data_IF_381369626563
#
_entry.id   IF_381369626563
#
_cell.length_a   1.000
_cell.length_b   1.000
_cell.length_c   1.000
_cell.angle_alpha   90.00
_cell.angle_beta   90.00
_cell.angle_gamma   90.00
#
_symmetry.space_group_name_H-M   'P 1'
#
loop_
_entity.id
_entity.type
_entity.pdbx_description
1 polymer ?
#
# COMPACT_ATOMS: atom_id res chain seq x y z
N UNK A 1 -8.54 -7.17 11.36
CA UNK A 1 -8.26 -5.59 11.34
C UNK A 1 -6.96 -5.30 10.17
N UNK A 2 -7.09 -5.52 8.85
CA UNK A 2 -5.62 -5.44 8.14
C UNK A 2 -5.60 -4.75 7.01
N UNK A 3 -5.27 -3.82 6.62
CA UNK A 3 -4.36 -3.25 5.77
C UNK A 3 -3.86 -2.14 6.61
N UNK A 4 -2.83 -1.77 7.22
CA UNK A 4 -1.61 -0.91 7.29
C UNK A 4 -2.11 -0.85 9.01
N UNK A 5 -2.55 -1.53 9.70
CA UNK A 5 -3.19 -1.31 10.98
C UNK A 5 -3.07 -2.12 12.07
N UNK A 6 -1.71 -2.78 12.82
CA UNK A 6 -1.41 -3.76 13.67
C UNK A 6 -3.02 -3.52 14.61
N UNK A 7 -3.19 -4.74 15.01
CA UNK A 7 -4.56 -4.77 15.53
C UNK A 7 -4.32 -4.64 17.06
N UNK A 8 -3.92 -3.29 17.76
CA UNK A 8 -3.77 -2.78 19.14
C UNK A 8 -4.66 -3.05 20.12
N UNK A 9 -3.97 -3.92 21.03
CA UNK A 9 -4.63 -4.82 22.13
C UNK A 9 -4.85 -3.89 23.61
N UNK A 10 -4.48 -3.03 23.37
CA UNK A 10 -4.51 -2.10 24.86
C UNK A 10 -3.77 -0.95 24.40
N UNK A 11 -3.97 0.12 24.83
CA UNK A 11 -3.00 1.72 25.48
C UNK A 11 -2.17 0.88 27.25
N UNK A 12 -0.90 1.19 26.57
CA UNK A 12 -0.27 1.32 27.61
C UNK A 12 -0.36 2.65 28.53
N UNK A 13 -0.32 2.50 29.91
CA UNK A 13 -0.88 3.65 31.13
C UNK A 13 0.10 4.85 31.18
N UNK A 14 1.13 4.77 30.16
CA UNK A 14 2.02 5.63 30.09
C UNK A 14 1.77 6.61 28.90
N UNK A 15 1.20 5.76 28.11
CA UNK A 15 0.81 6.47 26.32
C UNK A 15 0.60 8.40 26.87
N UNK A 16 0.98 8.79 25.83
CA UNK A 16 0.88 10.55 25.62
C UNK A 16 -0.58 10.45 24.35
N UNK A 17 -0.96 9.43 23.66
CA UNK A 17 -1.45 9.26 22.74
C UNK A 17 -2.97 8.16 23.01
N UNK A 18 -3.58 8.09 23.70
CA UNK A 18 -4.39 7.20 23.61
C UNK A 18 -4.91 6.85 22.59
N UNK A 19 -5.61 5.50 21.88
CA UNK A 19 -6.59 4.31 21.36
C UNK A 19 -7.60 4.73 21.99
N UNK A 20 -8.47 5.41 20.76
CA UNK A 20 -10.11 5.28 21.58
C UNK A 20 -10.73 4.11 22.16
N UNK A 21 -11.75 4.19 23.14
CA UNK A 21 -12.74 2.78 23.02
C UNK A 21 -11.41 1.45 23.59
N UNK A 22 -10.19 1.81 23.66
CA UNK A 22 -9.30 0.71 24.19
C UNK A 22 -9.00 1.07 25.85
N UNK A 23 -9.09 -0.16 26.57
CA UNK A 23 -8.52 -0.08 28.00
C UNK A 23 -7.30 0.52 28.43
N UNK A 24 -6.46 0.86 29.13
CA UNK A 24 -5.31 0.98 29.70
C UNK A 24 -4.65 -0.24 30.40
N UNK A 25 -3.60 -0.72 30.41
CA UNK A 25 -3.25 -1.90 30.37
C UNK A 25 -1.67 -0.98 31.24
N UNK A 26 -1.47 -1.55 32.42
CA UNK A 26 0.04 -1.37 33.66
C UNK A 26 1.11 -1.52 32.42
N UNK A 27 1.94 -0.26 32.68
CA UNK A 27 3.34 -0.70 31.60
C UNK A 27 4.23 -0.26 32.56
N UNK A 28 4.18 -0.31 33.63
CA UNK A 28 5.53 0.02 34.54
C UNK A 28 6.26 -0.47 34.76
N UNK A 29 6.05 -2.11 34.20
CA UNK A 29 7.44 -3.08 33.81
C UNK A 29 8.37 -2.77 32.87
N UNK A 30 7.68 -2.29 32.01
CA UNK A 30 8.95 -1.91 31.00
C UNK A 30 9.27 -0.29 30.78
N UNK A 31 10.57 -0.28 30.43
CA UNK A 31 11.62 0.69 31.10
C UNK A 31 10.67 2.00 29.25
N UNK A 32 10.17 2.61 29.41
CA UNK A 32 9.18 3.29 28.54
C UNK A 32 9.90 4.54 27.87
N UNK A 33 10.83 5.00 28.30
CA UNK A 33 11.85 5.88 28.33
C UNK A 33 13.49 5.62 28.02
N UNK A 34 13.75 4.23 27.82
CA UNK A 34 14.70 3.85 27.32
C UNK A 34 15.02 2.77 26.12
N UNK A 35 14.80 3.28 25.12
CA UNK A 35 14.67 1.91 23.62
C UNK A 35 15.64 1.02 24.02
N UNK A 36 17.02 1.23 24.30
CA UNK A 36 18.11 0.28 24.74
C UNK A 36 17.64 -0.77 25.27
N UNK A 37 17.17 -0.57 26.95
CA UNK A 37 16.42 -1.51 27.83
C UNK A 37 15.02 -2.28 27.35
N UNK A 38 13.97 -1.90 26.81
CA UNK A 38 13.58 -2.25 26.07
C UNK A 38 13.70 -2.98 25.13
N UNK A 39 14.49 -3.48 23.98
CA UNK A 39 15.79 -3.82 23.27
C UNK A 39 16.24 -5.33 24.54
N UNK A 40 16.32 -4.82 24.90
CA UNK A 40 17.62 -6.05 26.25
C UNK A 40 16.35 -7.13 27.02
N UNK A 41 15.47 -6.40 26.82
CA UNK A 41 14.31 -7.42 27.45
C UNK A 41 13.92 -8.14 26.30
N UNK A 42 13.94 -8.08 25.19
CA UNK A 42 13.62 -9.15 24.43
C UNK A 42 14.79 -10.13 23.27
N UNK A 43 15.47 -9.01 22.62
CA UNK A 43 16.64 -9.48 22.12
C UNK A 43 17.55 -10.10 22.52
N UNK A 44 18.06 -11.64 21.83
CA UNK A 44 18.95 -12.32 22.31
C UNK A 44 18.63 -13.27 23.62
N UNK A 45 17.47 -13.25 23.99
CA UNK A 45 16.59 -13.98 25.14
C UNK A 45 16.34 -15.61 24.94
N UNK A 46 15.92 -15.54 23.32
CA UNK A 46 15.81 -17.08 22.86
C UNK A 46 14.32 -17.55 23.08
N UNK A 47 13.09 -18.05 23.62
CA UNK A 47 12.05 -19.32 23.66
C UNK A 47 11.21 -18.12 23.13
N UNK A 48 11.25 -17.74 21.53
CA UNK A 48 10.08 -17.01 21.18
C UNK A 48 10.46 -15.32 21.37
N UNK A 49 11.53 -15.25 22.47
CA UNK A 49 11.25 -13.89 22.68
C UNK A 49 11.99 -13.12 21.63
N UNK A 50 11.24 -11.89 21.26
CA UNK A 50 12.18 -11.04 20.58
C UNK A 50 12.13 -9.32 20.65
N UNK A 51 12.77 -8.38 20.53
CA UNK A 51 13.26 -6.66 20.67
C UNK A 51 13.80 -6.04 19.65
N UNK A 52 13.39 -5.33 19.55
CA UNK A 52 14.21 -4.53 18.36
C UNK A 52 13.67 -2.69 19.10
N UNK A 53 15.56 -2.29 18.65
CA UNK A 53 14.80 -0.71 18.73
C UNK A 53 15.23 -0.13 17.30
N UNK A 54 14.67 0.86 16.82
CA UNK A 54 15.42 1.83 15.92
C UNK A 54 15.36 3.14 15.98
N UNK A 55 15.74 4.28 15.07
CA UNK A 55 15.66 5.73 15.80
C UNK A 55 16.41 6.69 14.25
N UNK A 56 16.17 7.38 14.19
CA UNK A 56 16.58 9.05 13.30
C UNK A 56 18.09 8.77 13.32
N UNK A 57 18.56 9.21 12.38
CA UNK A 57 19.83 10.29 12.35
C UNK A 57 19.41 11.11 12.90
N UNK A 58 20.48 11.93 13.69
CA UNK A 58 20.50 13.10 14.25
C UNK A 58 21.04 13.87 15.45
N UNK A 59 21.19 15.18 15.61
CA UNK A 59 21.49 15.97 16.70
C UNK A 59 20.59 14.93 18.17
N UNK A 60 20.79 14.99 19.33
CA UNK A 60 20.11 14.46 20.52
C UNK A 60 18.62 14.97 20.44
N UNK A 61 18.45 16.48 20.56
CA UNK A 61 17.39 17.37 20.29
C UNK A 61 16.30 16.77 19.58
N UNK A 62 16.87 16.35 18.15
CA UNK A 62 15.67 15.51 16.92
C UNK A 62 15.57 14.15 17.03
N UNK A 63 15.94 13.85 18.18
CA UNK A 63 16.03 11.97 18.07
C UNK A 63 15.02 11.67 18.08
N UNK A 64 14.44 11.31 17.11
CA UNK A 64 12.93 9.55 17.73
C UNK A 64 13.62 8.34 17.68
N UNK A 65 12.99 7.91 18.38
CA UNK A 65 13.41 6.02 17.96
C UNK A 65 11.66 5.88 18.51
N UNK A 66 11.58 4.29 17.98
CA UNK A 66 10.81 3.32 18.28
C UNK A 66 11.25 1.87 18.62
N UNK A 67 10.72 1.56 19.50
CA UNK A 67 11.56 0.60 20.04
C UNK A 67 9.95 -0.61 20.58
N UNK A 68 10.50 -2.12 20.05
CA UNK A 68 9.31 -3.17 20.51
C UNK A 68 9.88 -4.17 21.33
N UNK A 69 9.31 -5.20 22.54
CA UNK A 69 9.84 -6.60 22.97
C UNK A 69 8.57 -7.04 23.50
N UNK A 70 8.84 -8.42 22.86
CA UNK A 70 8.00 -9.13 24.01
C UNK A 70 7.44 -8.74 25.64
N UNK A 71 6.55 -9.20 26.08
CA UNK A 71 6.01 -8.95 27.18
C UNK A 71 6.78 -9.93 28.16
N UNK A 72 7.57 -9.48 29.25
CA UNK A 72 8.69 -9.64 29.93
C UNK A 72 8.10 -11.22 30.34
N UNK A 73 6.08 -11.18 30.80
CA UNK A 73 5.72 -12.08 31.66
C UNK A 73 5.16 -13.50 30.88
N UNK A 74 5.41 -13.44 29.48
CA UNK A 74 4.67 -14.21 27.97
C UNK A 74 5.80 -14.10 27.11
N UNK A 75 4.34 -14.61 26.17
CA UNK A 75 5.61 -14.54 24.65
C UNK A 75 4.05 -14.32 23.74
N UNK A 76 3.06 -14.38 24.32
CA UNK A 76 2.01 -14.35 22.99
C UNK A 76 1.44 -12.66 22.78
N UNK A 77 2.03 -11.58 23.96
CA UNK A 77 2.07 -10.07 23.88
C UNK A 77 3.30 -9.56 23.84
N UNK A 78 3.47 -8.39 23.23
CA UNK A 78 4.33 -7.60 22.88
C UNK A 78 4.02 -5.72 23.03
N UNK A 79 4.80 -5.06 23.62
CA UNK A 79 4.90 -3.98 24.19
C UNK A 79 5.52 -3.46 22.73
N UNK A 80 5.25 -2.02 22.23
CA UNK A 80 5.35 -0.75 21.11
C UNK A 80 5.32 0.33 21.69
N UNK A 81 6.54 1.00 21.53
CA UNK A 81 6.69 2.38 21.82
C UNK A 81 7.17 3.27 20.92
N UNK A 82 6.94 4.24 20.33
CA UNK A 82 7.40 5.29 19.50
C UNK A 82 7.31 6.63 20.59
N UNK A 83 8.37 7.44 19.86
CA UNK A 83 9.26 8.13 21.11
C UNK A 83 9.27 9.28 20.18
N UNK A 84 8.35 10.41 20.38
CA UNK A 84 8.68 11.44 19.43
C UNK A 84 9.30 13.23 20.50
N UNK A 85 10.57 13.88 20.42
CA UNK A 85 10.74 14.63 21.21
C UNK A 85 9.60 16.28 21.40
N UNK A 86 9.07 16.52 20.46
CA UNK A 86 7.48 17.31 20.57
C UNK A 86 6.52 16.14 21.08
N UNK A 87 6.25 15.31 20.64
CA UNK A 87 4.70 14.92 20.63
C UNK A 87 4.79 12.98 22.04
N UNK A 88 5.80 13.40 22.41
CA UNK A 88 5.77 12.35 23.29
C UNK A 88 6.15 11.29 23.01
N UNK A 89 5.17 9.82 24.00
CA UNK A 89 5.42 8.64 23.64
C UNK A 89 3.92 7.86 23.41
N UNK A 90 3.88 7.25 22.27
CA UNK A 90 2.52 6.29 21.87
C UNK A 90 3.34 4.72 22.64
N UNK A 91 2.12 4.43 23.50
CA UNK A 91 2.99 3.13 24.18
C UNK A 91 1.90 2.61 23.92
N UNK A 92 1.83 1.12 23.36
CA UNK A 92 0.47 0.34 22.98
C UNK A 92 0.95 -1.51 22.90
N UNK A 93 0.06 -2.11 23.68
CA UNK A 93 0.08 -3.61 23.48
C UNK A 93 -0.82 -4.17 22.45
N UNK A 94 0.65 -5.09 22.17
CA UNK A 94 -0.21 -5.35 20.45
C UNK A 94 0.06 -7.42 20.97
N UNK A 95 -0.04 -7.82 19.91
CA UNK A 95 0.01 -9.62 20.10
C UNK A 95 1.23 -9.71 19.37
N UNK A 96 1.95 -10.82 19.80
CA UNK A 96 3.26 -10.96 20.11
C UNK A 96 4.26 -10.87 18.38
N UNK A 97 3.05 -11.33 17.24
CA UNK A 97 3.37 -11.48 15.73
C UNK A 97 3.32 -10.11 14.91
N UNK A 98 2.59 -8.93 15.95
CA UNK A 98 2.40 -8.46 15.11
C UNK A 98 3.42 -6.75 15.58
N UNK A 99 4.19 -6.81 15.94
CA UNK A 99 5.34 -5.95 16.86
C UNK A 99 6.15 -5.18 15.59
N UNK A 100 6.97 -6.25 14.38
CA UNK A 100 7.40 -5.86 13.50
C UNK A 100 6.75 -4.94 12.62
N UNK A 101 5.41 -5.70 12.28
CA UNK A 101 4.76 -4.65 11.25
C UNK A 101 4.23 -3.02 11.59
N UNK A 102 4.14 -3.25 13.46
CA UNK A 102 4.08 -1.56 13.35
C UNK A 102 5.41 -1.32 13.18
N UNK A 103 6.66 -1.88 13.80
CA UNK A 103 7.80 -1.30 13.72
C UNK A 103 8.20 -0.97 12.32
N UNK A 104 7.95 -1.78 11.36
CA UNK A 104 8.10 -0.85 9.66
C UNK A 104 7.31 0.20 9.33
N UNK A 105 6.06 0.14 10.16
CA UNK A 105 5.45 1.80 9.87
C UNK A 105 5.91 2.52 10.29
N UNK A 106 6.38 2.83 11.61
CA UNK A 106 7.37 3.70 12.09
C UNK A 106 8.44 4.23 11.42
N UNK A 107 8.62 3.37 10.61
CA UNK A 107 10.40 3.40 10.40
C UNK A 107 10.55 4.89 9.39
N UNK A 108 11.31 5.52 9.34
CA UNK A 108 11.60 6.59 9.01
C UNK A 108 11.81 8.07 9.55
N UNK A 109 12.16 9.32 9.40
CA UNK A 109 11.38 10.37 9.97
C UNK A 109 10.68 11.03 9.83
N UNK A 110 9.54 11.00 8.61
CA UNK A 110 8.95 11.41 7.97
C UNK A 110 7.76 10.48 8.17
N UNK A 111 7.69 9.03 9.30
CA UNK A 111 6.62 7.88 9.24
C UNK A 111 5.24 8.59 10.42
N UNK A 112 4.32 7.68 10.36
CA UNK A 112 3.72 7.95 11.39
C UNK A 112 4.35 8.29 12.39
N UNK A 113 3.76 8.66 13.47
CA UNK A 113 3.51 8.74 14.52
C UNK A 113 2.63 8.05 15.69
N UNK A 114 1.07 8.13 14.75
CA UNK A 114 0.12 7.46 15.33
C UNK A 114 -0.95 7.23 14.29
N UNK A 115 -1.67 6.10 14.68
CA UNK A 115 -2.71 5.84 13.79
C UNK A 115 -4.04 6.22 14.78
N UNK A 116 -5.10 6.11 13.80
CA UNK A 116 -6.68 6.33 14.45
C UNK A 116 -7.24 5.67 13.22
N UNK A 117 -9.00 5.94 13.66
CA UNK A 117 -9.56 4.83 13.43
C UNK A 117 -9.82 4.53 11.69
N UNK A 118 -9.60 3.37 11.10
CA UNK A 118 -9.44 2.98 10.07
C UNK A 118 -8.48 2.69 9.41
N UNK A 119 -7.33 3.51 10.09
CA UNK A 119 -5.91 3.13 9.28
C UNK A 119 -5.15 4.67 9.22
N UNK A 120 -5.97 5.71 9.45
CA UNK A 120 -6.05 7.04 9.10
C UNK A 120 -4.39 7.50 9.88
N UNK A 121 -3.58 8.25 9.46
CA UNK A 121 -2.50 8.22 10.06
C UNK A 121 -2.15 9.96 10.33
N UNK A 122 -1.21 10.10 11.38
CA UNK A 122 -0.38 11.53 11.69
C UNK A 122 0.87 11.61 11.56
N UNK A 123 1.56 12.71 10.82
CA UNK A 123 3.02 13.00 11.28
C UNK A 123 3.81 13.54 12.11
N UNK A 124 2.92 14.35 13.18
CA UNK A 124 2.94 15.62 13.85
C UNK A 124 2.60 17.03 13.21
N UNK A 125 1.82 16.56 11.94
CA UNK A 125 1.56 17.99 11.47
C UNK A 125 0.21 17.80 10.41
N UNK A 126 0.37 17.08 9.50
CA UNK A 126 -0.59 16.43 9.13
C UNK A 126 -1.62 15.36 9.14
N UNK A 127 -2.42 14.91 8.92
CA UNK A 127 -3.65 13.91 9.01
C UNK A 127 -3.37 13.08 7.18
N UNK A 128 -2.98 11.91 7.04
CA UNK A 128 -2.97 11.49 6.04
C UNK A 128 -4.28 10.05 6.57
N UNK A 129 -4.68 9.88 5.22
CA UNK A 129 -5.58 8.49 4.78
C UNK A 129 -5.11 7.51 5.28
N UNK A 130 -5.38 6.42 5.10
CA UNK A 130 -4.99 4.70 5.28
C UNK A 130 -3.82 4.56 4.08
N UNK A 131 -2.76 3.94 4.51
CA UNK A 131 -1.97 3.42 2.89
C UNK A 131 -2.10 2.30 1.85
N UNK A 132 -3.48 3.07 1.36
CA UNK A 132 -4.36 1.80 0.64
C UNK A 132 -3.24 1.96 -0.74
N UNK A 133 -2.80 3.07 -1.35
CA UNK A 133 -2.17 3.67 -3.10
C UNK A 133 -0.62 3.29 -3.16
N UNK A 134 -0.30 2.03 -3.76
CA UNK A 134 1.31 1.60 -3.73
C UNK A 134 1.69 2.70 -4.86
N UNK A 135 2.77 3.38 -5.14
CA UNK A 135 3.82 4.21 -6.20
C UNK A 135 5.00 3.08 -6.57
N UNK A 136 4.83 2.16 -7.27
CA UNK A 136 5.58 1.54 -7.86
C UNK A 136 7.54 1.82 -8.25
N UNK A 137 7.17 3.32 -8.71
CA UNK A 137 8.19 3.84 -9.11
C UNK A 137 9.09 4.67 -8.17
N UNK A 138 8.18 4.56 -6.59
CA UNK A 138 9.32 5.33 -5.35
C UNK A 138 9.11 4.36 -4.51
N UNK A 139 8.49 3.31 -4.43
CA UNK A 139 8.68 1.90 -3.73
C UNK A 139 7.87 2.56 -2.24
N UNK A 140 6.66 3.04 -2.46
CA UNK A 140 6.01 3.55 -1.07
C UNK A 140 4.55 3.95 -1.02
N UNK A 141 3.99 3.53 -0.13
CA UNK A 141 2.67 4.69 -0.19
C UNK A 141 2.46 5.50 -0.27
N UNK A 142 1.35 6.48 -1.40
CA UNK A 142 1.13 7.43 -1.56
C UNK A 142 0.51 7.95 -0.28
N UNK A 143 1.19 9.45 0.26
CA UNK A 143 0.58 10.04 1.09
C UNK A 143 -0.75 11.04 1.15
N UNK A 144 -1.73 10.61 0.92
CA UNK A 144 -2.69 11.50 0.69
C UNK A 144 -3.51 12.03 1.86
N UNK A 145 -2.86 13.53 2.04
CA UNK A 145 -3.94 14.22 2.86
C UNK A 145 -5.44 13.97 3.13
N UNK A 146 -5.60 14.37 3.89
CA UNK A 146 -6.95 14.13 4.70
C UNK A 146 -7.73 15.93 4.61
N UNK A 147 -8.15 16.69 3.51
CA UNK A 147 -8.65 17.90 3.37
C UNK A 147 -9.34 18.30 4.54
N UNK A 148 -8.89 19.10 5.45
CA UNK A 148 -9.79 19.95 6.62
C UNK A 148 -10.18 19.03 7.81
N UNK A 149 -8.98 18.31 7.92
CA UNK A 149 -8.83 17.12 9.42
C UNK A 149 -8.45 18.19 10.55
N UNK A 150 -8.48 18.25 11.70
CA UNK A 150 -8.31 18.47 12.99
C UNK A 150 -8.14 17.51 13.91
N UNK A 151 -7.06 17.00 14.59
CA UNK A 151 -7.11 16.50 15.93
C UNK A 151 -8.07 16.60 16.67
N UNK A 152 -8.41 15.69 17.43
CA UNK A 152 -9.21 15.56 18.89
C UNK A 152 -8.48 15.57 19.83
N UNK A 153 -8.05 16.34 21.00
CA UNK A 153 -7.43 15.95 21.88
C UNK A 153 -7.75 15.43 23.08
N UNK A 154 -7.59 15.04 23.93
CA UNK A 154 -7.79 14.67 25.43
C UNK A 154 -8.08 15.34 26.18
N UNK A 155 -8.06 16.45 25.66
CA UNK A 155 -8.60 18.11 26.75
C UNK A 155 -10.17 18.27 26.16
N UNK A 156 -10.26 17.51 24.96
CA UNK A 156 -11.35 18.12 23.94
C UNK A 156 -12.37 16.87 24.35
N UNK A 157 -11.93 16.04 24.87
CA UNK A 157 -13.52 14.60 24.94
C UNK A 157 -13.59 15.09 26.65
N UNK A 158 -12.56 15.37 27.20
CA UNK A 158 -12.69 15.28 29.11
C UNK A 158 -13.58 16.63 29.06
N UNK A 159 -13.79 17.61 28.00
CA UNK A 159 -14.79 19.01 28.30
C UNK A 159 -16.18 18.85 27.82
N UNK A 160 -16.07 17.84 27.34
CA UNK A 160 -17.68 17.81 27.06
C UNK A 160 -18.48 16.65 27.84
N UNK A 161 -17.80 15.93 28.87
CA UNK A 161 -18.01 15.27 29.69
C UNK A 161 -18.63 15.66 30.76
N UNK A 162 -19.82 16.41 31.37
CA UNK A 162 -20.07 16.51 32.31
C UNK A 162 -20.82 15.94 33.44
N UNK A 163 -21.06 14.67 32.89
CA UNK A 163 -21.42 13.99 34.12
C UNK A 163 -20.60 12.87 34.22
N UNK A 164 -19.40 12.11 35.00
CA UNK A 164 -18.92 11.36 34.85
C UNK A 164 -19.87 10.10 35.21
N UNK A 165 -20.18 9.30 34.25
CA UNK A 165 -20.89 8.11 33.98
C UNK A 165 -19.78 7.18 35.69
N UNK A 166 -20.96 6.99 36.59
CA UNK A 166 -20.23 6.44 37.72
C UNK A 166 -20.18 4.80 37.47
N UNK A 167 -18.84 4.41 36.40
CA UNK A 167 -18.51 3.24 35.86
C UNK A 167 -17.35 3.20 37.03
N UNK A 168 -16.59 1.94 37.36
CA UNK A 168 -15.41 1.67 37.64
C UNK A 168 -14.66 1.35 36.43
N UNK A 169 -14.17 2.65 35.96
CA UNK A 169 -12.46 2.54 35.54
C UNK A 169 -11.54 1.63 36.14
N UNK A 170 -10.76 0.83 35.51
CA UNK A 170 -9.85 0.65 36.00
C UNK A 170 -8.55 0.30 34.96
N UNK A 171 -7.43 0.32 35.42
CA UNK A 171 -5.91 0.35 34.68
C UNK A 171 -6.19 -1.44 34.87
N UNK A 172 -5.98 -2.15 33.98
CA UNK A 172 -5.95 -3.52 33.69
C UNK A 172 -4.34 -4.23 33.93
N UNK A 173 -4.40 -5.44 34.00
CA UNK A 173 -2.88 -5.94 34.25
C UNK A 173 -2.54 -7.06 32.66
N UNK A 174 -1.58 -7.21 32.69
CA UNK A 174 -1.88 -8.71 32.03
C UNK A 174 -2.34 -9.64 31.63
N UNK A 175 -2.34 -9.88 32.80
CA UNK A 175 -3.48 -11.35 33.56
C UNK A 175 -4.87 -11.10 32.84
N UNK A 176 -4.99 -9.92 33.49
CA UNK A 176 -6.94 -9.85 32.94
C UNK A 176 -6.80 -9.21 31.43
N UNK A 177 -5.88 -9.42 30.45
CA UNK A 177 -6.26 -9.24 28.93
C UNK A 177 -6.36 -10.99 28.73
N UNK A 178 -5.34 -11.65 29.33
CA UNK A 178 -5.10 -13.20 29.21
C UNK A 178 -6.33 -13.73 29.69
N UNK A 179 -7.21 -13.33 30.90
CA UNK A 179 -8.53 -14.11 30.98
C UNK A 179 -9.25 -13.03 30.52
N UNK A 180 -9.82 -12.57 29.77
CA UNK A 180 -10.37 -12.05 28.76
C UNK A 180 -9.99 -12.75 27.23
N UNK A 181 -9.17 -13.27 26.79
CA UNK A 181 -9.13 -13.98 25.37
C UNK A 181 -10.67 -15.32 25.33
N UNK A 182 -10.99 -15.04 24.42
CA UNK A 182 -11.61 -16.01 23.95
C UNK A 182 -11.50 -16.83 22.86
N UNK A 183 -12.14 -17.99 23.01
CA UNK A 183 -11.24 -19.16 22.51
C UNK A 183 -9.91 -19.53 22.63
N UNK A 184 -9.68 -18.83 23.19
CA UNK A 184 -7.54 -18.74 23.35
C UNK A 184 -7.17 -17.88 22.20
N UNK A 185 -8.04 -16.98 21.95
CA UNK A 185 -7.38 -15.86 21.34
C UNK A 185 -7.76 -14.49 21.72
N UNK A 186 -6.51 -14.03 21.89
CA UNK A 186 -6.36 -12.32 22.60
C UNK A 186 -6.77 -11.42 21.54
N UNK A 187 -8.00 -10.68 22.24
CA UNK A 187 -8.88 -9.73 21.22
C UNK A 187 -8.43 -8.23 22.14
N UNK A 188 -8.59 -7.22 21.09
CA UNK A 188 -8.82 -5.67 21.89
C UNK A 188 -9.72 -5.75 22.79
N UNK A 189 -8.81 -4.81 23.72
CA UNK A 189 -9.49 -4.86 25.43
C UNK A 189 -11.02 -3.62 24.84
N UNK A 190 -11.83 -3.48 24.40
CA UNK A 190 -12.56 -2.74 24.25
C UNK A 190 -13.44 -2.31 25.55
N UNK A 191 -14.03 -0.83 25.89
CA UNK A 191 -14.39 -0.09 27.08
C UNK A 191 -15.40 0.79 26.52
N UNK A 192 -16.68 0.26 27.16
CA UNK A 192 -17.97 0.95 27.03
C UNK A 192 -17.88 2.57 27.74
N UNK A 193 -17.19 2.41 28.53
CA UNK A 193 -17.04 3.91 29.66
C UNK A 193 -15.99 4.60 28.86
N UNK A 194 -15.80 4.48 27.89
CA UNK A 194 -14.13 5.24 27.64
C UNK A 194 -14.03 6.79 28.27
N UNK A 195 -14.78 7.56 28.25
CA UNK A 195 -14.81 8.71 29.52
C UNK A 195 -13.69 8.54 30.54
N UNK A 196 -14.77 7.79 31.13
CA UNK A 196 -14.34 7.58 32.59
C UNK A 196 -12.87 6.83 32.21
N UNK A 197 -12.92 5.87 31.59
CA UNK A 197 -11.07 5.51 31.61
C UNK A 197 -10.28 6.73 31.67
N UNK A 198 -10.30 7.43 30.18
CA UNK A 198 -9.45 8.22 29.80
C UNK A 198 -9.28 9.61 30.98
N UNK A 199 -10.40 9.49 31.95
CA UNK A 199 -9.99 10.61 33.06
C UNK A 199 -9.59 9.67 34.07
N UNK A 200 -9.26 8.53 34.35
CA UNK A 200 -8.21 7.82 35.24
C UNK A 200 -7.14 7.77 35.08
N UNK A 201 -6.80 7.55 33.45
CA UNK A 201 -5.43 7.76 32.96
C UNK A 201 -4.83 9.47 32.95
N UNK A 202 -6.01 10.10 33.01
CA UNK A 202 -5.88 11.80 33.13
C UNK A 202 -4.86 12.64 34.27
N UNK A 203 -5.98 11.26 35.39
CA UNK A 203 -5.66 11.97 36.80
C UNK A 203 -4.31 10.97 37.22
N UNK A 204 -3.73 9.93 36.42
CA UNK A 204 -2.22 8.93 36.60
C UNK A 204 -1.17 9.37 35.76
N UNK A 205 -1.32 10.55 35.40
CA UNK A 205 -0.41 10.84 34.32
C UNK A 205 1.07 11.31 35.16
N UNK A 206 2.26 11.38 34.42
CA UNK A 206 3.62 11.78 35.07
C UNK A 206 3.52 13.15 34.90
N UNK A 207 4.27 13.94 35.48
CA UNK A 207 4.51 15.16 35.64
C UNK A 207 4.92 15.84 34.82
N UNK A 208 6.19 15.26 33.91
CA UNK A 208 6.94 15.38 32.51
C UNK A 208 5.89 15.08 31.68
N UNK A 209 4.89 14.74 31.63
CA UNK A 209 3.75 14.07 30.45
C UNK A 209 3.21 15.33 29.98
N UNK A 210 2.86 15.43 28.40
CA UNK A 210 2.50 16.48 27.85
C UNK A 210 1.15 16.37 28.19
N UNK A 211 1.07 18.28 27.81
CA UNK A 211 -0.32 18.63 28.98
C UNK A 211 -1.85 17.94 27.52
N UNK A 212 -2.89 18.01 28.29
CA UNK A 212 -3.68 17.16 27.74
C UNK A 212 -4.19 17.80 26.40
N UNK A 213 -4.33 18.57 26.38
CA UNK A 213 -4.37 19.53 24.81
C UNK A 213 -3.37 19.33 23.71
N UNK A 214 -2.21 18.35 24.38
CA UNK A 214 -1.21 18.00 23.12
C UNK A 214 -1.70 16.64 22.69
N UNK A 215 -2.17 15.95 24.04
CA UNK A 215 -2.69 14.23 23.69
C UNK A 215 -3.32 13.94 22.59
N UNK A 216 -3.39 13.56 21.61
CA UNK A 216 -4.07 13.14 20.38
C UNK A 216 -4.69 11.66 20.68
N UNK A 217 -6.04 12.18 20.70
CA UNK A 217 -7.06 10.75 20.94
C UNK A 217 -7.50 10.54 19.80
N UNK A 218 -8.01 11.49 18.68
CA UNK A 218 -8.95 10.68 17.37
C UNK A 218 -8.55 12.03 16.76
N UNK A 219 -9.52 11.87 15.52
CA UNK A 219 -9.29 13.06 14.46
C UNK A 219 -10.77 13.34 14.09
N UNK A 220 -11.56 14.27 13.65
CA UNK A 220 -12.33 14.91 13.03
C UNK A 220 -12.31 15.25 11.44
N UNK A 221 -12.90 14.74 10.52
CA UNK A 221 -12.05 15.00 9.37
C UNK A 221 -14.28 15.02 8.48
N UNK A 222 -13.97 16.24 7.32
CA UNK A 222 -15.41 16.04 6.54
C UNK A 222 -15.92 14.48 5.77
N UNK A 223 -14.95 13.73 5.00
CA UNK A 223 -14.86 12.83 4.94
C UNK A 223 -14.96 11.07 5.73
N UNK A 224 -15.29 12.07 7.00
CA UNK A 224 -15.60 10.65 8.20
C UNK A 224 -16.87 11.17 8.89
N UNK A 225 -17.27 12.15 8.07
CA UNK A 225 -19.08 12.58 8.88
C UNK A 225 -19.93 11.36 8.05
N UNK A 226 -20.54 10.94 9.02
CA UNK A 226 -21.50 9.96 8.92
C UNK A 226 -22.36 9.81 7.77
N UNK A 227 -22.70 11.08 6.98
CA UNK A 227 -23.48 11.18 5.92
C UNK A 227 -22.47 11.16 4.64
N UNK A 228 -20.75 10.85 4.95
CA UNK A 228 -20.02 10.72 4.23
C UNK A 228 -19.90 9.20 3.44
N UNK A 229 -19.71 8.75 4.60
CA UNK A 229 -19.89 6.85 4.61
C UNK A 229 -20.64 6.28 3.92
N UNK A 230 -19.95 5.12 3.54
CA UNK A 230 -20.45 4.19 2.57
C UNK A 230 -20.01 2.69 2.79
N UNK A 231 -21.73 1.92 2.23
CA UNK A 231 -21.98 0.73 2.79
C UNK A 231 -21.12 -0.15 1.68
N UNK A 232 -21.08 -1.38 2.20
CA UNK A 232 -21.01 -2.54 1.43
C UNK A 232 -21.24 -2.44 -0.04
N UNK A 233 -22.62 -2.39 -0.63
CA UNK A 233 -22.79 -1.71 -2.35
C UNK A 233 -21.71 -1.11 -3.18
N UNK A 234 -22.19 0.28 -2.41
CA UNK A 234 -21.51 1.25 -2.87
C UNK A 234 -19.69 1.16 -3.08
N UNK A 235 -19.16 0.78 -1.59
CA UNK A 235 -18.03 0.08 -2.10
C UNK A 235 -17.29 -0.71 -3.39
N UNK A 236 -18.53 -1.76 -3.40
CA UNK A 236 -18.15 -3.16 -4.29
C UNK A 236 -18.82 -1.76 -5.62
N UNK A 237 -19.32 -1.22 -5.82
CA UNK A 237 -19.56 -0.39 -7.36
C UNK A 237 -18.46 0.59 -7.41
N UNK A 238 -17.69 1.32 -6.22
CA UNK A 238 -16.63 1.72 -6.53
C UNK A 238 -15.38 1.12 -7.19
N UNK A 239 -14.84 0.26 -7.14
CA UNK A 239 -13.82 -1.19 -7.70
C UNK A 239 -14.36 -1.94 -8.51
N UNK A 240 -15.59 -1.77 -8.90
CA UNK A 240 -16.53 -2.44 -10.33
C UNK A 240 -16.81 -4.12 -10.40
N UNK A 241 -16.87 -4.58 -9.02
CA UNK A 241 -17.35 -6.07 -8.32
C UNK A 241 -18.75 -6.02 -8.07
N UNK A 242 -18.96 -6.47 -7.99
CA UNK A 242 -20.45 -7.60 -7.57
C UNK A 242 -20.37 -6.99 -5.63
N UNK A 243 -21.33 -6.95 -4.95
CA UNK A 243 -21.29 -6.62 -3.61
C UNK A 243 -21.14 -8.17 -3.04
N UNK A 244 -21.61 -8.90 -3.66
CA UNK A 244 -21.53 -10.95 -3.05
C UNK A 244 -20.13 -11.04 -2.93
N UNK A 245 -19.11 -10.30 -3.95
CA UNK A 245 -17.79 -10.47 -4.02
C UNK A 245 -17.05 -9.70 -2.90
N UNK A 246 -17.68 -8.33 -2.95
CA UNK A 246 -17.00 -8.20 -1.21
C UNK A 246 -17.14 -8.74 -0.27
N UNK A 247 -18.76 -9.12 0.34
CA UNK A 247 -18.81 -9.83 1.47
C UNK A 247 -18.30 -11.47 1.03
N UNK A 248 -17.84 -11.87 0.48
CA UNK A 248 -17.11 -13.46 0.28
C UNK A 248 -15.48 -13.05 1.04
N UNK A 249 -14.66 -11.35 0.38
CA UNK A 249 -13.45 -11.28 0.83
C UNK A 249 -13.66 -10.84 2.09
N UNK A 250 -14.69 -9.97 2.83
CA UNK A 250 -14.61 -9.78 4.57
C UNK A 250 -15.18 -11.21 5.06
N UNK A 251 -15.78 -12.21 4.42
CA UNK A 251 -15.75 -13.13 5.69
C UNK A 251 -14.78 -14.33 5.62
N UNK A 252 -13.79 -13.79 4.33
CA UNK A 252 -12.42 -14.91 4.19
C UNK A 252 -11.70 -14.13 5.18
N UNK A 253 -11.77 -12.72 5.51
CA UNK A 253 -10.64 -12.34 6.36
C UNK A 253 -9.86 -11.72 5.09
N UNK A 254 -10.28 -11.68 3.77
CA UNK A 254 -9.13 -11.37 3.27
C UNK A 254 -8.16 -10.14 3.44
N UNK A 255 -6.67 -9.95 3.91
CA UNK A 255 -5.92 -8.98 4.02
C UNK A 255 -6.21 -7.71 2.81
N UNK A 256 -7.41 -7.74 1.49
CA UNK A 256 -7.70 -6.47 0.54
C UNK A 256 -8.77 -6.06 0.79
N UNK A 257 -9.07 -5.91 1.65
CA UNK A 257 -10.16 -5.18 1.86
C UNK A 257 -9.81 -3.86 2.94
N UNK A 258 -9.96 -2.33 3.00
CA UNK A 258 -9.46 -1.50 3.79
C UNK A 258 -10.56 -1.67 4.95
N UNK A 259 -9.53 -1.18 6.20
CA UNK A 259 -10.21 -1.26 7.56
C UNK A 259 -11.60 0.06 7.17
N UNK A 260 -12.46 -0.19 8.23
CA UNK A 260 -13.74 0.24 8.02
C UNK A 260 -13.53 1.51 9.51
N UNK A 261 -14.29 2.70 8.85
CA UNK A 261 -14.32 4.03 10.06
C UNK A 261 -15.10 3.71 10.64
N UNK A 262 -15.98 3.18 11.05
CA UNK A 262 -17.37 2.94 11.38
C UNK A 262 -17.85 1.84 11.72
N UNK A 263 -18.70 1.16 12.54
CA UNK A 263 -19.87 0.15 12.67
C UNK A 263 -21.55 1.31 12.66
N UNK A 264 -22.02 1.49 11.73
CA UNK A 264 -23.74 1.96 12.24
C UNK A 264 -24.29 0.43 12.04
N UNK A 265 -25.45 0.43 12.55
CA UNK A 265 -26.45 -0.49 13.14
C UNK A 265 -25.90 -1.76 12.85
N UNK A 266 -24.47 -2.14 12.87
CA UNK A 266 -24.12 -3.76 12.80
C UNK A 266 -23.31 -3.29 11.58
N UNK A 267 -23.45 -2.65 10.87
CA UNK A 267 -22.54 -2.70 8.81
C UNK A 267 -21.66 -1.99 9.33
N UNK A 268 -20.43 -2.65 8.28
CA UNK A 268 -19.12 -1.44 8.29
C UNK A 268 -19.48 -0.65 7.00
N UNK A 269 -18.95 0.66 7.39
CA UNK A 269 -18.90 1.79 6.97
C UNK A 269 -18.05 2.05 6.43
N UNK A 270 -17.42 2.82 5.28
CA UNK A 270 -16.01 3.12 4.76
C UNK A 270 -16.23 5.36 4.54
N UNK A 271 -14.78 5.63 4.92
CA UNK A 271 -15.12 6.58 3.92
C UNK A 271 -15.04 6.66 2.46
N UNK A 272 -15.78 7.57 1.90
CA UNK A 272 -15.66 7.43 0.56
C UNK A 272 -14.36 7.95 -0.35
N UNK A 273 -13.46 8.78 -0.20
CA UNK A 273 -12.13 8.95 -0.47
C UNK A 273 -11.43 7.47 -0.06
N UNK A 274 -11.46 7.17 0.95
CA UNK A 274 -10.61 5.10 1.30
C UNK A 274 -10.98 4.47 -0.01
N UNK A 275 -12.23 4.30 0.01
CA UNK A 275 -13.01 3.42 -0.88
C UNK A 275 -12.37 3.74 -2.40
N UNK A 276 -12.28 5.05 -2.94
CA UNK A 276 -11.58 5.64 -4.03
C UNK A 276 -9.93 5.09 -4.23
N UNK A 277 -9.53 5.24 -3.12
CA UNK A 277 -7.82 5.06 -2.86
C UNK A 277 -7.70 3.46 -3.16
N UNK A 278 -8.58 2.79 -2.04
CA UNK A 278 -8.65 0.78 -2.24
C UNK A 278 -8.89 0.40 -3.73
N UNK A 279 -9.81 0.95 -4.51
CA UNK A 279 -10.25 1.21 -6.03
C UNK A 279 -9.34 1.06 -6.67
N UNK A 280 -8.71 2.35 -6.66
CA UNK A 280 -7.73 2.67 -7.49
C UNK A 280 -6.43 1.90 -7.05
N UNK A 281 -5.75 1.27 -6.09
CA UNK A 281 -4.54 0.26 -5.89
C UNK A 281 -5.03 -1.16 -6.62
N UNK A 282 -6.30 -1.25 -6.23
CA UNK A 282 -6.90 -2.77 -6.91
C UNK A 282 -6.42 -2.48 -8.61
N UNK A 283 -7.12 -1.17 -9.22
CA UNK A 283 -6.68 -1.07 -10.93
C UNK A 283 -5.12 -1.50 -10.73
N UNK A 284 -4.33 -1.44 -9.93
CA UNK A 284 -3.03 -1.01 -10.59
C UNK A 284 -2.55 -2.33 -10.10
N UNK A 285 -2.71 -3.40 -9.66
CA UNK A 285 -2.57 -4.61 -9.60
C UNK A 285 -2.04 -5.58 -10.90
N UNK A 286 -1.07 -6.64 -10.51
CA UNK A 286 -0.55 -7.16 -12.16
C UNK A 286 -1.75 -7.56 -13.00
N UNK A 287 -2.56 -8.04 -12.28
CA UNK A 287 -3.96 -8.70 -13.17
C UNK A 287 -4.74 -7.68 -13.78
N UNK A 288 -5.23 -6.94 -12.84
CA UNK A 288 -5.68 -5.22 -13.65
C UNK A 288 -5.17 -4.84 -14.42
N UNK A 289 -3.41 -4.78 -14.89
CA UNK A 289 -2.73 -3.92 -15.65
C UNK A 289 -2.86 -4.86 -17.18
N UNK A 290 -2.30 -6.24 -16.85
CA UNK A 290 -2.65 -7.36 -17.71
C UNK A 290 -3.65 -7.03 -18.63
N UNK A 291 -5.43 -7.18 -17.84
CA UNK A 291 -6.44 -7.16 -18.32
C UNK A 291 -6.47 -5.55 -19.00
N UNK A 292 -6.01 -4.61 -19.11
CA UNK A 292 -6.02 -3.92 -19.77
C UNK A 292 -5.55 -3.50 -21.33
N UNK A 293 -4.70 -4.27 -21.10
CA UNK A 293 -4.54 -4.95 -22.75
C UNK A 293 -4.09 -6.64 -22.79
N UNK A 294 -5.55 -7.15 -22.44
CA UNK A 294 -6.12 -8.29 -22.67
C UNK A 294 -6.67 -8.05 -23.97
N UNK A 295 -6.33 -8.66 -25.23
CA UNK A 295 -7.48 -9.21 -26.34
C UNK A 295 -8.29 -10.71 -26.40
N UNK A 296 -7.87 -11.03 -25.55
CA UNK A 296 -9.25 -12.57 -25.24
C UNK A 296 -8.64 -12.88 -23.67
N UNK A 297 -8.96 -14.18 -22.88
CA UNK A 297 -8.82 -14.37 -21.95
C UNK A 297 -7.67 -15.16 -21.52
N UNK A 298 -6.80 -15.44 -22.36
CA UNK A 298 -5.33 -15.71 -22.33
C UNK A 298 -4.35 -14.98 -22.59
N UNK A 299 -4.79 -14.37 -23.83
CA UNK A 299 -3.54 -13.64 -24.66
C UNK A 299 -3.81 -12.28 -24.59
N UNK A 300 -2.96 -11.51 -24.93
CA UNK A 300 -2.98 -10.04 -24.87
C UNK A 300 -3.03 -9.70 -26.02
N UNK A 301 -3.13 -8.27 -26.48
CA UNK A 301 -3.39 -7.89 -27.69
C UNK A 301 -2.33 -7.92 -28.67
N UNK A 302 -1.18 -7.78 -28.08
CA UNK A 302 0.27 -8.61 -28.91
C UNK A 302 0.77 -9.60 -29.16
N UNK A 303 0.03 -10.55 -28.47
CA UNK A 303 -0.13 -11.68 -28.40
C UNK A 303 -1.24 -12.60 -29.81
N UNK A 304 -2.26 -11.70 -29.42
CA UNK A 304 -3.48 -12.03 -30.45
C UNK A 304 -2.88 -11.15 -32.11
N UNK A 305 -2.37 -10.21 -32.50
CA UNK A 305 -1.30 -9.73 -33.11
C UNK A 305 -0.81 -10.37 -33.79
N UNK A 306 0.38 -11.08 -33.42
CA UNK A 306 1.46 -12.19 -33.39
C UNK A 306 1.03 -13.44 -33.87
N UNK A 307 -0.59 -13.96 -33.45
CA UNK A 307 -1.18 -14.96 -33.73
C UNK A 307 -1.55 -15.47 -34.99
N UNK A 308 -2.04 -13.68 -35.32
CA UNK A 308 -2.75 -13.78 -36.48
C UNK A 308 -2.12 -13.74 -37.71
N UNK A 309 -0.86 -12.62 -37.10
CA UNK A 309 0.02 -12.41 -38.08
C UNK A 309 0.84 -13.80 -38.71
N UNK A 310 0.98 -14.78 -37.30
CA UNK A 310 1.96 -16.07 -38.58
C UNK A 310 0.65 -16.92 -38.81
N UNK A 311 -0.82 -17.21 -38.48
CA UNK A 311 -1.56 -17.86 -39.21
C UNK A 311 -1.54 -17.18 -40.45
N UNK A 312 -1.53 -16.29 -40.84
CA UNK A 312 -1.25 -16.01 -42.48
C UNK A 312 0.00 -16.26 -42.87
N UNK A 313 0.94 -16.41 -42.55
CA UNK A 313 2.51 -16.90 -43.01
C UNK A 313 1.90 -18.56 -43.16
N UNK A 314 1.88 -18.95 -41.94
CA UNK A 314 1.96 -20.43 -41.85
C UNK A 314 1.27 -20.81 -42.65
N UNK A 315 -0.09 -20.39 -43.18
CA UNK A 315 -1.04 -20.75 -44.21
C UNK A 315 -0.54 -20.49 -45.60
N UNK A 316 -0.12 -19.41 -45.92
CA UNK A 316 0.92 -18.81 -47.11
C UNK A 316 2.01 -19.98 -47.51
N UNK A 317 2.76 -20.50 -46.65
CA UNK A 317 4.11 -21.24 -46.24
C UNK A 317 2.89 -22.93 -46.85
N UNK A 318 2.28 -23.02 -45.71
CA UNK A 318 1.94 -24.33 -45.80
C UNK A 318 0.56 -24.90 -46.96
N UNK A 319 0.05 -23.79 -47.27
CA UNK A 319 -0.36 -23.94 -48.93
C UNK A 319 0.07 -24.09 -49.81
N UNK A 320 1.39 -23.45 -50.26
CA UNK A 320 2.43 -23.94 -51.14
C UNK A 320 2.83 -24.74 -51.55
N UNK A 321 2.57 -25.61 -53.44
CA UNK A 321 2.87 -26.66 -53.91
C UNK A 321 3.52 -27.10 -53.17
N UNK A 322 4.80 -27.17 -52.78
CA UNK A 322 5.84 -27.94 -52.16
C UNK A 322 5.18 -28.34 -51.00
N UNK A 323 4.83 -27.50 -50.17
CA UNK A 323 4.40 -28.17 -48.33
C UNK A 323 3.28 -28.82 -48.16
N UNK A 324 2.49 -28.63 -49.04
CA UNK A 324 1.10 -28.88 -49.41
C UNK A 324 0.85 -30.66 -49.54
N UNK A 325 1.97 -30.90 -50.70
CA UNK A 325 2.75 -32.38 -50.77
C UNK A 325 3.07 -33.18 -49.59
N UNK A 326 4.08 -32.00 -49.01
CA UNK A 326 4.63 -32.73 -47.69
C UNK A 326 3.80 -33.12 -46.79
N UNK A 327 3.05 -32.03 -46.25
CA UNK A 327 1.63 -32.33 -44.97
C UNK A 327 0.54 -33.06 -45.24
N UNK A 328 0.74 -33.29 -46.50
CA UNK A 328 -0.56 -34.41 -47.82
C UNK A 328 -1.94 -33.81 -47.29
N UNK A 329 -1.91 -32.21 -47.36
CA UNK A 329 -3.11 -31.54 -47.42
C UNK A 329 -4.17 -31.89 -48.29
N UNK A 330 -5.41 -32.19 -47.94
CA UNK A 330 -6.35 -32.23 -49.24
C UNK A 330 -6.86 -31.11 -49.34
N UNK A 331 -7.72 -30.11 -48.72
CA UNK A 331 -8.51 -29.09 -48.53
C UNK A 331 -7.91 -27.76 -47.94
N UNK A 332 -8.08 -26.62 -48.40
CA UNK A 332 -7.46 -25.67 -47.98
C UNK A 332 -8.30 -24.84 -46.32
N UNK A 333 -9.57 -25.57 -45.82
CA UNK A 333 -9.81 -25.38 -44.45
C UNK A 333 -8.74 -25.92 -43.09
N UNK A 334 -8.69 -26.93 -43.73
CA UNK A 334 -7.41 -27.90 -43.01
C UNK A 334 -6.17 -27.24 -42.67
N UNK A 335 -5.63 -26.53 -43.95
CA UNK A 335 -4.65 -25.76 -44.10
C UNK A 335 -4.79 -24.88 -43.36
N UNK A 336 -5.73 -23.79 -43.32
CA UNK A 336 -6.11 -22.67 -42.47
C UNK A 336 -6.15 -22.98 -40.90
N UNK A 337 -6.38 -24.11 -40.60
CA UNK A 337 -6.80 -25.09 -39.04
C UNK A 337 -5.50 -25.05 -38.16
N UNK A 338 -4.43 -25.76 -39.08
CA UNK A 338 -3.06 -25.97 -38.72
C UNK A 338 -2.51 -25.21 -38.54
N UNK A 339 -2.56 -24.16 -39.68
CA UNK A 339 -1.31 -22.45 -39.55
C UNK A 339 -1.95 -21.65 -38.17
N UNK A 340 -3.08 -21.75 -37.83
CA UNK A 340 -3.98 -21.47 -36.69
C UNK A 340 -3.25 -21.82 -35.78
N UNK A 341 -3.68 -23.44 -35.31
CA UNK A 341 -3.13 -23.98 -34.42
C UNK A 341 -1.48 -23.99 -34.18
N UNK A 342 -0.52 -23.38 -35.04
CA UNK A 342 1.08 -23.57 -34.92
C UNK A 342 1.10 -22.01 -34.55
N UNK A 343 0.04 -21.15 -34.93
CA UNK A 343 0.71 -20.20 -34.64
C UNK A 343 0.07 -19.32 -33.16
N UNK A 344 -1.36 -20.31 -32.57
CA UNK A 344 -1.19 -19.81 -31.12
C UNK A 344 0.19 -20.76 -30.49
N UNK A 345 1.12 -21.53 -30.79
CA UNK A 345 1.44 -21.54 -30.22
C UNK A 345 2.75 -21.02 -30.01
N UNK A 346 3.39 -20.35 -31.28
CA UNK A 346 3.63 -18.77 -31.10
C UNK A 346 3.67 -18.02 -29.96
N UNK A 347 2.19 -17.62 -30.32
CA UNK A 347 1.61 -16.58 -29.31
C UNK A 347 1.87 -17.04 -28.00
N UNK A 348 1.44 -17.91 -27.61
CA UNK A 348 1.85 -18.61 -26.08
C UNK A 348 3.05 -18.52 -25.55
N UNK A 349 3.65 -19.01 -26.74
CA UNK A 349 5.49 -19.22 -25.95
C UNK A 349 6.22 -18.43 -26.43
N UNK A 350 5.92 -17.22 -26.39
CA UNK A 350 6.58 -15.97 -26.52
C UNK A 350 7.86 -16.26 -25.82
N UNK A 351 7.62 -15.90 -24.48
CA UNK A 351 8.64 -15.80 -23.58
C UNK A 351 9.94 -17.36 -23.78
N UNK A 352 9.25 -18.24 -24.53
CA UNK A 352 10.75 -19.01 -25.47
C UNK A 352 11.71 -18.84 -26.26
N UNK A 353 10.84 -17.66 -27.43
CA UNK A 353 11.58 -17.30 -28.25
C UNK A 353 11.96 -15.82 -27.67
N UNK A 354 12.07 -14.99 -27.06
CA UNK A 354 12.49 -13.52 -26.66
C UNK A 354 12.65 -13.49 -25.58
N UNK A 355 14.09 -13.48 -25.09
CA UNK A 355 14.13 -13.06 -23.71
C UNK A 355 13.72 -11.92 -23.08
N UNK A 356 12.72 -11.93 -22.60
CA UNK A 356 11.73 -10.78 -22.06
C UNK A 356 12.21 -10.09 -20.89
N UNK A 357 13.17 -10.65 -19.95
CA UNK A 357 13.73 -9.90 -19.11
C UNK A 357 14.78 -9.55 -19.66
N UNK A 358 15.42 -9.64 -19.96
CA UNK A 358 16.92 -9.46 -20.89
C UNK A 358 16.34 -8.26 -21.24
N UNK A 359 15.48 -8.29 -22.24
CA UNK A 359 14.54 -7.02 -22.83
C UNK A 359 14.03 -5.85 -22.65
N UNK A 360 13.62 -6.43 -21.10
CA UNK A 360 13.15 -5.62 -20.13
C UNK A 360 14.21 -4.41 -19.93
N UNK A 361 15.32 -4.91 -19.00
CA UNK A 361 16.62 -4.35 -18.57
C UNK A 361 17.43 -3.65 -19.77
N UNK A 362 17.39 -4.21 -20.88
CA UNK A 362 17.94 -3.26 -22.07
C UNK A 362 16.65 -2.16 -22.32
N UNK A 363 15.91 -1.87 -22.83
CA UNK A 363 15.10 -0.94 -22.72
C UNK A 363 15.12 -0.20 -21.42
N UNK A 364 15.42 -0.56 -20.31
CA UNK A 364 15.37 0.38 -19.22
C UNK A 364 17.05 1.18 -19.76
N UNK A 365 17.93 0.63 -19.82
CA UNK A 365 18.96 0.91 -19.90
C UNK A 365 18.83 1.99 -20.53
N UNK A 366 18.81 1.56 -21.83
CA UNK A 366 18.48 2.60 -23.25
C UNK A 366 17.58 4.44 -23.32
N UNK A 367 17.02 3.41 -22.54
CA UNK A 367 15.92 4.90 -22.41
C UNK A 367 16.76 5.78 -21.19
N UNK A 368 17.11 5.44 -20.18
CA UNK A 368 18.09 5.96 -18.76
C UNK A 368 18.83 6.76 -19.70
N UNK A 369 19.77 5.85 -20.26
CA UNK A 369 21.16 5.90 -21.12
C UNK A 369 20.88 7.86 -21.89
N UNK A 370 19.60 7.54 -23.00
CA UNK A 370 19.49 8.36 -23.18
C UNK A 370 18.75 9.80 -22.61
N UNK A 371 18.41 9.46 -21.38
CA UNK A 371 17.93 10.74 -20.63
C UNK A 371 19.50 11.40 -19.95
N UNK A 372 19.96 10.77 -19.79
CA UNK A 372 21.62 11.00 -19.07
C UNK A 372 22.19 11.63 -20.14
N UNK A 373 22.76 11.54 -21.49
CA UNK A 373 22.92 12.26 -22.55
C UNK A 373 22.15 13.43 -23.14
N UNK A 374 20.88 13.89 -22.57
CA UNK A 374 20.58 14.94 -23.23
C UNK A 374 20.82 15.98 -21.99
N UNK A 375 20.09 15.29 -20.72
CA UNK A 375 20.83 16.36 -19.28
C UNK A 375 22.14 16.72 -19.44
N UNK A 376 23.21 15.75 -19.73
CA UNK A 376 24.42 15.89 -19.74
C UNK A 376 24.86 17.34 -20.56
N UNK A 377 24.29 17.26 -21.83
CA UNK A 377 24.46 17.97 -23.45
C UNK A 377 23.41 19.42 -22.91
N UNK A 378 22.75 19.42 -22.08
CA UNK A 378 22.15 20.81 -21.19
C UNK A 378 20.89 20.54 -22.30
N UNK A 379 20.78 19.98 -23.09
CA UNK A 379 19.30 19.49 -24.32
C UNK A 379 18.23 20.00 -23.83
N UNK A 380 17.98 19.27 -22.52
CA UNK A 380 16.68 19.47 -21.80
C UNK A 380 16.96 19.98 -20.43
N UNK A 381 16.45 20.80 -20.38
CA UNK A 381 16.22 21.31 -18.56
C UNK A 381 15.20 20.04 -18.32
N UNK A 382 15.08 19.80 -16.81
CA UNK A 382 14.34 19.04 -15.94
C UNK A 382 12.61 19.49 -16.51
N UNK A 383 12.79 20.97 -16.79
CA UNK A 383 11.23 21.49 -16.81
C UNK A 383 10.78 21.30 -17.98
N UNK A 384 11.34 21.03 -18.80
CA UNK A 384 11.32 20.52 -20.51
C UNK A 384 11.04 18.97 -21.01
N UNK A 385 11.63 18.33 -19.88
CA UNK A 385 11.51 16.72 -20.38
C UNK A 385 10.36 16.31 -20.89
N UNK A 386 9.03 16.83 -20.84
CA UNK A 386 7.74 16.57 -20.80
C UNK A 386 7.69 16.22 -22.76
N UNK A 387 8.85 17.55 -23.08
CA UNK A 387 8.82 17.62 -24.35
C UNK A 387 9.07 16.56 -25.69
N UNK A 388 10.19 15.47 -24.60
CA UNK A 388 10.85 14.57 -24.88
C UNK A 388 10.57 13.51 -25.49
N UNK A 389 11.14 12.57 -26.86
CA UNK A 389 10.80 11.45 -27.14
C UNK A 389 11.55 10.97 -27.05
N UNK A 390 11.42 9.36 -26.34
CA UNK A 390 12.33 8.34 -26.32
C UNK A 390 12.54 7.80 -27.63
N UNK A 391 13.77 7.77 -28.24
CA UNK A 391 13.92 7.20 -29.40
C UNK A 391 13.65 6.41 -30.24
N UNK A 392 12.64 6.44 -31.59
CA UNK A 392 12.07 5.83 -32.34
C UNK A 392 12.00 4.49 -31.85
N UNK A 393 13.15 3.84 -32.21
CA UNK A 393 13.80 2.70 -32.04
C UNK A 393 13.45 1.74 -30.65
N UNK A 394 13.74 2.60 -29.37
CA UNK A 394 13.66 1.82 -28.11
C UNK A 394 12.17 2.42 -27.42
N UNK A 395 11.23 3.33 -28.69
CA UNK A 395 9.56 3.34 -27.68
C UNK A 395 9.35 2.14 -28.80
N UNK A 396 9.78 1.56 -29.64
CA UNK A 396 9.29 0.74 -30.78
C UNK A 396 8.89 -0.48 -29.60
N UNK A 397 9.95 -0.84 -28.72
CA UNK A 397 10.48 -1.81 -28.33
C UNK A 397 9.85 -2.00 -26.71
N UNK A 398 9.44 -1.00 -26.57
CA UNK A 398 8.47 -0.26 -24.97
C UNK A 398 7.27 -0.77 -25.75
N UNK A 399 6.97 0.03 -27.01
CA UNK A 399 5.64 -0.60 -27.69
C UNK A 399 5.32 -2.04 -27.40
N UNK A 400 6.50 -2.68 -27.79
CA UNK A 400 6.41 -4.36 -28.23
C UNK A 400 6.12 -4.87 -26.77
N UNK A 401 7.24 -4.32 -25.51
CA UNK A 401 6.90 -5.11 -24.49
C UNK A 401 6.01 -4.52 -23.56
N UNK A 402 4.66 -3.59 -24.21
CA UNK A 402 3.61 -2.88 -23.56
C UNK A 402 2.75 -3.90 -23.99
N UNK A 403 2.57 -4.59 -25.36
CA UNK A 403 1.37 -5.00 -25.80
C UNK A 403 1.79 -6.59 -25.58
N UNK A 404 2.65 -6.98 -25.60
CA UNK A 404 3.03 -8.46 -25.37
C UNK A 404 3.15 -8.99 -24.04
N UNK A 405 3.81 -8.00 -22.92
CA UNK A 405 4.27 -9.03 -21.35
C UNK A 405 3.52 -7.23 -20.80
N UNK A 406 2.55 -6.65 -20.98
CA UNK A 406 2.15 -5.78 -20.27
C UNK A 406 2.46 -5.07 -18.68
N UNK A 407 2.79 -6.57 -17.73
CA UNK A 407 3.28 -6.58 -16.63
C UNK A 407 4.41 -5.98 -16.41
N UNK A 408 5.53 -6.78 -17.30
CA UNK A 408 6.50 -6.34 -17.35
C UNK A 408 7.15 -5.42 -17.87
N UNK A 409 6.41 -4.60 -18.83
CA UNK A 409 6.55 -3.43 -19.79
C UNK A 409 6.12 -2.08 -17.99
N UNK A 410 5.07 -3.11 -17.03
CA UNK A 410 4.83 -1.76 -16.32
C UNK A 410 5.85 -1.78 -14.97
N UNK A 411 6.46 -3.05 -14.83
CA UNK A 411 7.84 -2.85 -13.88
C UNK A 411 8.79 -1.78 -14.52
N UNK A 412 9.00 -2.52 -15.93
CA UNK A 412 9.95 -1.71 -16.78
C UNK A 412 10.21 -0.06 -16.89
N UNK A 413 8.46 0.47 -16.62
CA UNK A 413 8.30 1.74 -17.15
C UNK A 413 8.30 2.62 -15.52
N UNK A 414 7.98 1.99 -14.66
CA UNK A 414 8.10 1.79 -13.10
C UNK A 414 9.96 2.58 -12.72
N UNK A 415 10.60 1.73 -12.55
CA UNK A 415 11.92 1.65 -12.73
C UNK A 415 12.70 2.18 -13.73
N UNK A 416 12.36 2.88 -14.63
CA UNK A 416 12.32 4.13 -15.40
C UNK A 416 12.64 5.35 -14.51
N UNK A 417 11.12 5.92 -14.25
CA UNK A 417 10.86 6.42 -13.40
C UNK A 417 11.91 7.04 -12.50
N UNK A 418 11.63 5.95 -11.42
CA UNK A 418 12.70 5.74 -10.11
C UNK A 418 13.88 5.66 -10.45
N UNK A 419 14.58 5.54 -11.41
CA UNK A 419 16.11 5.51 -11.48
C UNK A 419 16.19 6.97 -12.68
N UNK A 420 15.12 7.09 -13.13
CA UNK A 420 15.34 8.98 -13.71
C UNK A 420 15.68 9.62 -12.68
N UNK A 421 14.29 10.05 -11.44
CA UNK A 421 14.41 10.35 -10.31
C UNK A 421 15.82 10.69 -9.44
N UNK A 422 16.04 9.08 -9.30
CA UNK A 422 17.33 8.98 -8.26
C UNK A 422 18.48 9.44 -8.83
N UNK A 423 18.72 9.16 -9.82
CA UNK A 423 19.63 9.06 -10.79
C UNK A 423 20.16 10.36 -11.17
N UNK A 424 19.05 10.54 -11.79
CA UNK A 424 19.18 11.74 -13.15
C UNK A 424 18.59 13.34 -12.28
N UNK A 425 17.94 12.90 -11.19
CA UNK A 425 16.81 14.29 -11.01
C UNK A 425 15.96 14.50 -11.75
N UNK A 426 15.47 13.67 -12.46
CA UNK A 426 14.45 14.16 -13.25
C UNK A 426 12.84 13.94 -12.36
N UNK A 427 11.70 15.13 -12.64
CA UNK A 427 10.35 14.53 -12.32
C UNK A 427 9.88 13.35 -12.31
N UNK A 428 8.98 12.79 -11.98
CA UNK A 428 8.48 11.74 -12.32
C UNK A 428 7.51 12.20 -13.29
N UNK A 429 6.70 13.10 -13.15
CA UNK A 429 5.71 13.81 -13.64
C UNK A 429 6.01 13.89 -15.41
N UNK A 430 6.90 14.36 -15.87
CA UNK A 430 8.16 14.73 -16.51
C UNK A 430 8.40 13.86 -17.30
N UNK A 431 9.26 12.72 -16.70
CA UNK A 431 9.29 11.28 -16.84
C UNK A 431 8.19 10.40 -17.87
N UNK A 432 6.97 10.58 -17.13
CA UNK A 432 5.75 10.02 -17.24
C UNK A 432 5.05 10.52 -18.37
N UNK A 433 5.23 12.05 -18.71
CA UNK A 433 4.76 12.85 -20.09
C UNK A 433 5.49 12.16 -21.14
N UNK A 434 6.73 12.22 -20.71
CA UNK A 434 7.73 11.47 -22.03
C UNK A 434 7.73 9.95 -22.31
N UNK A 435 7.05 9.31 -21.40
CA UNK A 435 6.82 7.66 -22.08
C UNK A 435 5.15 7.59 -22.62
N UNK A 436 4.67 8.48 -21.72
CA UNK A 436 3.02 8.53 -22.60
C UNK A 436 2.86 9.20 -23.86
N UNK A 437 4.13 9.82 -23.97
CA UNK A 437 4.11 10.86 -25.34
C UNK A 437 4.68 10.07 -26.69
N UNK A 438 6.16 9.05 -25.35
CA UNK A 438 6.42 8.36 -27.03
C UNK A 438 5.22 7.49 -27.19
N UNK A 439 5.27 6.50 -26.42
CA UNK A 439 3.56 5.90 -26.40
C UNK A 439 2.95 5.44 -27.67
N UNK A 440 2.16 7.23 -27.58
CA UNK A 440 1.39 7.34 -28.52
C UNK A 440 1.35 7.92 -29.90
N UNK A 441 2.75 8.26 -30.14
CA UNK A 441 3.80 8.87 -31.36
C UNK A 441 4.05 7.00 -32.15
N UNK A 442 4.61 6.17 -31.51
CA UNK A 442 5.46 5.25 -32.04
C UNK A 442 4.78 4.31 -31.87
N UNK A 443 3.88 4.55 -31.13
CA UNK A 443 3.39 2.70 -30.91
C UNK A 443 1.95 2.11 -31.12
N UNK A 444 1.76 0.84 -31.45
CA UNK A 444 0.39 0.45 -32.58
C UNK A 444 -0.48 0.63 -32.38
N UNK A 445 -1.00 0.97 -30.65
CA UNK A 445 -2.25 0.73 -29.95
C UNK A 445 -3.12 2.18 -30.68
N UNK A 446 -4.17 1.85 -30.45
CA UNK A 446 -5.19 3.93 -30.40
C UNK A 446 -4.69 4.23 -28.66
N UNK A 447 -4.55 5.81 -29.43
CA UNK A 447 -4.49 6.51 -27.76
C UNK A 447 -5.52 6.52 -26.33
N UNK A 448 -6.59 5.80 -26.74
CA UNK A 448 -7.10 5.60 -26.01
C UNK A 448 -6.91 3.81 -25.20
N UNK A 449 -6.43 3.36 -25.55
CA UNK A 449 -5.83 1.57 -25.05
C UNK A 449 -4.13 2.23 -24.20
N UNK A 450 -3.65 3.07 -25.08
CA UNK A 450 -2.27 3.57 -24.27
C UNK A 450 -2.72 4.40 -22.82
N UNK A 451 -3.44 5.20 -22.83
CA UNK A 451 -4.02 5.94 -21.82
C UNK A 451 -4.51 5.09 -20.17
N UNK A 452 -5.69 4.26 -20.88
CA UNK A 452 -6.31 3.06 -20.00
C UNK A 452 -5.42 2.42 -19.52
N UNK A 453 -3.85 1.60 -19.93
CA UNK A 453 -3.02 1.14 -19.56
C UNK A 453 -2.72 1.66 -19.12
N UNK A 454 -1.42 2.96 -18.81
CA UNK A 454 -0.80 3.92 -18.16
C UNK A 454 -1.37 4.48 -17.66
N UNK A 455 -2.51 4.66 -17.18
CA UNK A 455 -3.49 5.35 -15.97
C UNK A 455 -3.05 4.37 -14.96
N UNK A 456 -3.28 3.20 -14.88
CA UNK A 456 -2.66 1.83 -14.27
C UNK A 456 -1.44 2.26 -13.52
N UNK A 457 -0.31 2.07 -14.41
CA UNK A 457 0.95 2.01 -14.34
C UNK A 457 1.88 3.04 -13.59
N UNK A 458 1.56 4.47 -14.61
CA UNK A 458 2.36 5.99 -14.03
C UNK A 458 2.10 6.24 -12.58
N UNK A 459 2.63 6.53 -12.06
CA UNK A 459 2.72 6.69 -10.54
C UNK A 459 1.70 7.82 -10.84
N UNK A 460 0.71 7.69 -9.13
CA UNK A 460 -0.40 7.93 -9.13
C UNK A 460 -0.23 9.50 -8.71
N UNK A 461 -1.12 10.42 -9.14
CA UNK A 461 -1.34 12.16 -8.64
C UNK A 461 -1.10 12.23 -7.20
N UNK A 462 -0.11 13.16 -7.08
CA UNK A 462 -0.11 13.65 -5.28
C UNK A 462 -0.87 14.01 -4.77
#
# INVERSE_FOLDING_TARGET
MTIGAVQIIANGSSTDHPVPGLAFVDDAHIPVDDPDAIEDIGRGKGYGRHGRRDSTYGADEDLQWWAATTEPDGTDLAWCVRYHPKHGHSVVLVRSEDPWTLHEDWSGSDGPLLFRSGGYWWDGATWYRPMQVFDWASQRFMRRRVPGATSITAADILALDDDPTGGSASVLTIADVHNAAVDGAIQPMIVGNWADHLQLWAGRRRTSALPLSRCIVDLSAPELAADQLIGTPELAAQAGIAASTLRAYSARGENDLPTHQAIVGGRKMWSRPVGADWAENRNRLPDSVAAALAGSTELSVGQIDLRDRFTTKFFNRIWSSTFRKQWRLKDEQTARQRAAELASVVATNVDDIIPVEALRHTVCAAVLGQFRKDVTAGTISPEKLDYVLIPPRTGKILDWLVRHHPWQAATAINDIIGAAKTELGLPPDATSAAIRRTLNYDGKLARNGYDAYLDRVLPPPA
#
